data_IF_564212460624
#
_entry.id   IF_564212460624
#
_cell.length_a   1.000
_cell.length_b   1.000
_cell.length_c   1.000
_cell.angle_alpha   90.00
_cell.angle_beta   90.00
_cell.angle_gamma   90.00
#
_symmetry.space_group_name_H-M   'P 1'
#
loop_
_entity.id
_entity.type
_entity.pdbx_description
1 polymer ?
#
# COMPACT_ATOMS: atom_id res chain seq x y z
N UNK A 1 -24.70 8.47 4.28
CA UNK A 1 -25.61 7.09 5.29
C UNK A 1 -24.72 5.66 4.98
N UNK A 2 -23.93 5.66 6.44
CA UNK A 2 -22.75 5.03 5.88
C UNK A 2 -23.65 3.04 6.34
N UNK A 3 -23.61 2.75 5.09
CA UNK A 3 -24.12 1.03 5.22
C UNK A 3 -23.66 -0.12 5.62
N UNK A 4 -21.75 0.28 6.30
CA UNK A 4 -20.73 -0.36 7.08
C UNK A 4 -21.20 -0.37 8.26
N UNK A 5 -21.71 0.55 8.68
CA UNK A 5 -21.48 0.43 10.15
C UNK A 5 -22.90 -0.44 10.20
N UNK A 6 -23.64 -0.72 9.74
CA UNK A 6 -24.80 -1.60 9.67
C UNK A 6 -24.55 -3.00 9.14
N UNK A 7 -23.02 -3.27 8.64
CA UNK A 7 -23.10 -4.88 8.64
C UNK A 7 -21.82 -5.12 9.02
N UNK A 8 -21.13 -4.05 9.90
CA UNK A 8 -19.71 -4.56 10.78
C UNK A 8 -20.53 -4.36 12.16
N UNK A 9 -21.21 -3.64 12.66
CA UNK A 9 -21.69 -3.80 14.42
C UNK A 9 -20.96 -2.41 14.41
N UNK A 10 -19.87 -1.73 13.93
CA UNK A 10 -19.36 -0.57 14.36
C UNK A 10 -19.88 1.24 14.32
N UNK A 11 -19.76 1.46 15.46
CA UNK A 11 -20.31 3.07 15.05
C UNK A 11 -20.06 3.91 13.65
N UNK A 12 -21.04 4.87 13.26
CA UNK A 12 -20.82 5.43 12.37
C UNK A 12 -19.29 6.23 12.19
N UNK A 13 -18.21 6.68 11.49
CA UNK A 13 -17.12 7.21 11.44
C UNK A 13 -17.16 8.11 11.44
N UNK A 14 -18.46 9.08 10.07
CA UNK A 14 -19.10 10.59 10.32
C UNK A 14 -20.54 10.65 10.74
N UNK A 15 -20.56 11.99 11.20
CA UNK A 15 -21.52 12.43 11.42
C UNK A 15 -22.18 12.85 9.78
N UNK A 16 -23.84 12.57 10.32
CA UNK A 16 -24.41 12.43 9.33
C UNK A 16 -25.72 14.10 9.10
N UNK A 17 -25.55 15.29 8.76
CA UNK A 17 -26.44 16.39 8.57
C UNK A 17 -27.50 16.15 7.24
N UNK A 18 -28.34 16.41 7.29
CA UNK A 18 -29.76 16.89 6.66
C UNK A 18 -29.70 18.34 6.54
N UNK A 19 -30.21 19.08 4.98
CA UNK A 19 -30.57 20.06 4.79
C UNK A 19 -32.39 20.36 5.62
N UNK A 20 -32.56 21.20 5.18
CA UNK A 20 -34.39 21.89 5.83
C UNK A 20 -35.32 21.11 4.78
N UNK A 21 -36.31 20.41 5.10
CA UNK A 21 -37.28 19.82 4.38
C UNK A 21 -36.67 17.94 4.11
N UNK A 22 -35.97 17.82 4.34
CA UNK A 22 -35.36 16.50 4.19
C UNK A 22 -36.25 15.27 5.07
N UNK A 23 -36.61 13.98 4.44
CA UNK A 23 -37.40 13.24 5.01
C UNK A 23 -36.35 11.90 4.84
N UNK A 24 -35.97 11.65 6.20
CA UNK A 24 -35.30 10.31 6.52
C UNK A 24 -35.73 9.09 6.98
N UNK A 25 -35.67 7.80 6.17
CA UNK A 25 -35.86 6.79 6.69
C UNK A 25 -35.07 6.29 7.62
N UNK A 26 -35.58 5.14 8.56
CA UNK A 26 -34.38 5.10 9.60
C UNK A 26 -35.11 3.80 9.89
N UNK A 27 -33.86 2.42 10.20
CA UNK A 27 -34.55 0.75 10.03
C UNK A 27 -33.68 0.60 11.36
N UNK A 28 -34.44 0.66 11.89
CA UNK A 28 -33.22 -0.19 13.33
C UNK A 28 -33.21 -1.96 13.29
N UNK A 29 -31.56 -2.12 13.89
CA UNK A 29 -31.31 -3.47 13.82
C UNK A 29 -32.01 -4.32 14.07
N UNK A 30 -32.88 -4.39 15.09
CA UNK A 30 -34.20 -5.63 15.55
C UNK A 30 -35.32 -5.37 14.83
N UNK A 31 -35.47 -4.62 13.58
CA UNK A 31 -36.43 -4.36 12.66
C UNK A 31 -35.96 -5.21 11.39
N UNK A 32 -34.45 -4.95 11.17
CA UNK A 32 -33.93 -5.67 9.87
C UNK A 32 -33.43 -7.23 10.10
N UNK A 33 -33.90 -7.74 12.12
CA UNK A 33 -33.58 -9.22 11.88
C UNK A 33 -34.96 -9.44 12.13
N UNK A 34 -36.06 -9.32 12.23
CA UNK A 34 -37.46 -9.10 12.49
C UNK A 34 -37.81 -9.51 10.82
N UNK A 35 -37.77 -8.72 9.88
CA UNK A 35 -37.52 -8.61 8.84
C UNK A 35 -37.08 -9.70 8.04
N UNK A 36 -35.70 -10.21 8.52
CA UNK A 36 -34.90 -11.73 8.05
C UNK A 36 -35.68 -12.80 8.09
N UNK A 37 -36.33 -12.91 8.98
CA UNK A 37 -37.07 -13.64 9.53
C UNK A 37 -38.65 -14.13 8.82
N UNK A 38 -39.20 -12.83 8.58
CA UNK A 38 -40.49 -12.58 7.86
C UNK A 38 -40.33 -12.87 6.51
N UNK A 39 -39.25 -12.48 5.83
CA UNK A 39 -38.84 -12.19 4.31
C UNK A 39 -37.83 -12.10 4.08
N UNK A 40 -37.27 -13.45 4.45
CA UNK A 40 -36.07 -13.77 4.02
C UNK A 40 -35.40 -13.64 2.71
N UNK A 41 -36.05 -14.24 1.26
CA UNK A 41 -35.84 -13.74 0.09
C UNK A 41 -35.90 -12.38 -0.38
N UNK A 42 -36.94 -11.23 0.34
CA UNK A 42 -36.53 -10.40 -0.46
C UNK A 42 -35.35 -9.68 0.62
N UNK A 43 -35.20 -10.16 1.75
CA UNK A 43 -33.85 -9.56 2.74
C UNK A 43 -32.42 -9.69 1.99
N UNK A 44 -32.35 -11.26 1.63
CA UNK A 44 -31.26 -11.41 0.83
C UNK A 44 -31.16 -10.93 -0.91
N UNK A 45 -32.18 -10.17 -1.14
CA UNK A 45 -32.21 -9.48 -2.13
C UNK A 45 -31.91 -8.23 -2.18
N UNK A 46 -32.47 -7.60 -0.92
CA UNK A 46 -31.83 -6.15 -0.75
C UNK A 46 -30.42 -6.08 -0.19
N UNK A 47 -29.80 -7.24 0.90
CA UNK A 47 -28.50 -7.07 1.38
C UNK A 47 -28.15 -7.20 -0.43
N UNK A 48 -27.72 -8.32 -1.03
CA UNK A 48 -27.16 -7.99 -2.22
C UNK A 48 -27.21 -6.52 -2.59
N UNK A 49 -28.29 -5.73 -3.01
CA UNK A 49 -28.43 -4.58 -3.78
C UNK A 49 -27.27 -3.60 -3.11
N UNK A 50 -27.31 -3.72 -1.64
CA UNK A 50 -26.61 -2.85 -0.72
C UNK A 50 -24.95 -3.60 -0.49
N UNK A 51 -24.67 -4.86 -0.40
CA UNK A 51 -23.35 -5.24 -1.30
C UNK A 51 -22.92 -4.46 -2.17
N UNK A 52 -23.37 -4.94 -3.54
CA UNK A 52 -23.47 -4.25 -5.01
C UNK A 52 -22.82 -2.81 -5.26
N UNK A 53 -23.50 -1.86 -4.72
CA UNK A 53 -23.82 -0.73 -3.93
C UNK A 53 -22.47 -0.07 -3.45
N UNK A 54 -21.91 -0.96 -2.31
CA UNK A 54 -20.40 -0.89 -1.71
C UNK A 54 -19.50 -1.15 -2.79
N UNK A 55 -19.78 -2.27 -3.46
CA UNK A 55 -18.81 -2.71 -4.03
C UNK A 55 -18.47 -1.68 -5.22
N UNK A 56 -19.47 -0.77 -5.68
CA UNK A 56 -19.79 -0.19 -6.56
C UNK A 56 -18.92 1.10 -6.51
N UNK A 57 -19.06 1.52 -5.01
CA UNK A 57 -18.71 2.68 -4.22
C UNK A 57 -17.12 2.61 -4.08
N UNK A 58 -16.39 1.25 -3.73
CA UNK A 58 -15.32 1.44 -3.63
C UNK A 58 -14.09 1.25 -5.30
N UNK A 59 -14.92 0.64 -5.76
CA UNK A 59 -14.72 0.93 -7.76
C UNK A 59 -14.46 2.33 -7.92
N UNK A 60 -15.51 3.25 -7.52
CA UNK A 60 -15.42 4.72 -8.20
C UNK A 60 -14.30 5.47 -7.26
N UNK A 61 -14.24 5.00 -6.38
CA UNK A 61 -13.31 5.54 -5.44
C UNK A 61 -11.92 4.82 -5.91
N UNK A 62 -11.94 4.07 -6.32
CA UNK A 62 -10.34 3.69 -6.67
C UNK A 62 -9.70 3.90 -7.98
N UNK A 63 -10.97 4.19 -8.83
CA UNK A 63 -10.66 4.60 -10.12
C UNK A 63 -10.55 6.32 -9.61
N UNK A 64 -11.26 6.65 -9.10
CA UNK A 64 -10.47 8.40 -9.19
C UNK A 64 -9.06 8.46 -7.82
N UNK A 65 -8.98 7.54 -7.50
CA UNK A 65 -7.49 7.54 -6.63
C UNK A 65 -6.52 7.22 -7.87
N UNK A 66 -6.69 6.14 -8.64
CA UNK A 66 -5.92 5.81 -10.14
C UNK A 66 -5.98 6.94 -10.75
N UNK A 67 -6.83 7.68 -10.88
CA UNK A 67 -7.52 8.63 -12.00
C UNK A 67 -6.03 10.05 -11.74
N UNK A 68 -5.82 10.15 -10.55
CA UNK A 68 -4.86 10.90 -9.69
C UNK A 68 -3.57 10.68 -9.78
N UNK A 69 -3.52 9.60 -9.60
CA UNK A 69 -2.23 9.41 -9.90
C UNK A 69 -1.37 8.36 -11.13
N UNK A 70 -2.36 8.19 -12.01
CA UNK A 70 -2.01 7.84 -13.07
C UNK A 70 -0.82 8.23 -13.80
N UNK A 71 0.61 7.53 -13.73
CA UNK A 71 1.68 7.97 -14.46
C UNK A 71 1.92 8.55 -15.56
N UNK A 72 0.66 8.59 -16.22
CA UNK A 72 0.95 9.26 -17.38
C UNK A 72 0.63 11.11 -17.25
N UNK A 73 0.06 12.00 -15.84
CA UNK A 73 0.59 13.13 -15.31
C UNK A 73 2.09 13.89 -15.26
N UNK A 74 2.86 12.65 -15.13
CA UNK A 74 4.29 13.10 -14.31
C UNK A 74 4.70 13.29 -15.68
N UNK A 75 4.70 14.92 -15.60
CA UNK A 75 5.76 16.18 -16.71
C UNK A 75 7.11 15.85 -15.85
N UNK A 76 8.17 14.68 -15.89
CA UNK A 76 9.66 14.84 -15.31
C UNK A 76 10.31 13.52 -16.17
N UNK A 77 11.24 13.56 -15.57
CA UNK A 77 12.40 12.49 -16.24
C UNK A 77 12.11 11.51 -15.41
N UNK A 78 12.11 10.89 -16.45
CA UNK A 78 12.06 8.67 -16.25
C UNK A 78 13.35 7.80 -16.15
N UNK A 79 13.24 6.99 -15.79
CA UNK A 79 14.64 6.18 -14.99
C UNK A 79 14.20 4.85 -15.87
N UNK A 80 15.26 4.05 -16.74
CA UNK A 80 15.09 2.71 -17.00
C UNK A 80 15.19 1.62 -15.80
N UNK A 81 14.51 0.81 -15.58
CA UNK A 81 14.60 -0.39 -14.50
C UNK A 81 14.40 -1.90 -15.42
N UNK A 82 15.24 -2.55 -15.07
CA UNK A 82 14.71 -4.08 -15.61
C UNK A 82 14.52 -5.10 -14.80
N UNK A 83 13.79 -5.98 -14.59
CA UNK A 83 13.92 -7.29 -14.05
C UNK A 83 13.82 -8.41 -14.99
N UNK A 84 13.67 -9.85 -14.39
CA UNK A 84 13.41 -10.75 -14.98
C UNK A 84 12.42 -10.64 -16.36
N UNK A 85 11.04 -10.01 -16.01
CA UNK A 85 9.88 -9.83 -17.01
C UNK A 85 10.33 -8.83 -17.61
N UNK A 86 11.43 -8.21 -18.28
CA UNK A 86 12.01 -7.08 -18.81
C UNK A 86 11.52 -5.30 -18.45
N UNK A 87 12.27 -4.63 -18.98
CA UNK A 87 12.20 -3.41 -18.86
C UNK A 87 11.00 -2.94 -18.65
N UNK A 88 10.79 -1.51 -18.01
CA UNK A 88 9.72 -0.66 -17.36
C UNK A 88 10.10 0.63 -17.10
N UNK A 89 10.14 1.76 -17.70
CA UNK A 89 9.88 3.41 -17.14
C UNK A 89 9.45 3.76 -16.15
N UNK A 90 10.22 4.00 -15.23
CA UNK A 90 9.52 4.56 -13.79
C UNK A 90 10.14 6.14 -13.76
N UNK A 91 9.22 6.82 -12.71
CA UNK A 91 9.34 8.40 -12.17
C UNK A 91 11.36 8.61 -11.56
N UNK A 92 11.79 9.16 -11.70
CA UNK A 92 12.92 9.57 -11.36
C UNK A 92 12.75 9.78 -10.09
N UNK A 93 12.19 10.24 -9.75
CA UNK A 93 11.48 10.77 -8.19
C UNK A 93 11.12 9.54 -7.53
N UNK A 94 10.80 8.31 -7.94
CA UNK A 94 10.25 7.34 -7.42
C UNK A 94 11.80 6.62 -6.53
N UNK A 95 11.20 6.58 -5.68
CA UNK A 95 11.64 5.75 -4.77
C UNK A 95 11.74 4.06 -4.24
N UNK A 96 10.33 3.98 -5.17
CA UNK A 96 10.17 2.79 -5.01
C UNK A 96 10.69 1.81 -6.86
N UNK A 97 11.31 0.77 -7.12
CA UNK A 97 11.54 0.32 -8.30
C UNK A 97 10.48 -0.89 -9.04
N UNK A 98 11.12 -1.07 -9.96
CA UNK A 98 10.05 -1.97 -11.11
C UNK A 98 9.13 -2.86 -10.25
N UNK A 99 9.77 -3.71 -9.11
CA UNK A 99 8.94 -5.43 -8.82
C UNK A 99 7.53 -4.54 -8.49
N UNK A 100 8.07 -2.93 -7.62
CA UNK A 100 6.56 -2.18 -7.55
C UNK A 100 5.79 -2.13 -7.99
N UNK A 101 6.59 -1.02 -9.28
CA UNK A 101 5.59 -0.54 -10.21
C UNK A 101 4.27 -1.99 -10.80
N UNK A 102 5.18 -3.03 -10.92
CA UNK A 102 4.41 -4.09 -11.69
C UNK A 102 3.18 -4.68 -10.27
N UNK A 103 3.93 -4.31 -9.04
CA UNK A 103 2.56 -5.06 -8.29
C UNK A 103 1.49 -3.88 -8.24
N UNK A 104 1.84 -2.67 -8.96
CA UNK A 104 0.66 -1.55 -9.04
C UNK A 104 -0.18 -1.85 -10.12
N UNK A 105 0.42 -2.48 -10.99
CA UNK A 105 -0.05 -2.37 -12.42
C UNK A 105 -0.77 -4.16 -12.10
N UNK A 106 -0.79 -4.79 -11.17
CA UNK A 106 -1.28 -6.02 -10.72
C UNK A 106 -2.78 -6.08 -9.89
N UNK A 107 -2.53 -5.01 -8.99
CA UNK A 107 -2.67 -5.41 -7.76
C UNK A 107 -3.77 -4.30 -7.69
N UNK A 108 -4.34 -3.30 -8.84
CA UNK A 108 -5.15 -1.95 -8.62
C UNK A 108 -6.48 -2.68 -8.03
N UNK A 109 -6.76 -2.86 -6.71
CA UNK A 109 -7.97 -3.64 -6.37
C UNK A 109 -8.67 -2.98 -5.53
N UNK A 110 -8.39 -2.70 -4.15
CA UNK A 110 -8.63 -1.74 -3.06
C UNK A 110 -9.11 -0.07 -3.09
N UNK A 111 -7.67 0.69 -4.01
CA UNK A 111 -7.17 1.66 -3.73
C UNK A 111 -6.67 2.36 -2.11
N UNK A 112 -6.59 1.33 -1.01
CA UNK A 112 -5.99 1.54 -0.10
C UNK A 112 -4.39 1.16 0.02
N UNK A 113 -3.55 1.93 -0.04
CA UNK A 113 -2.18 1.71 -0.35
C UNK A 113 -1.56 1.56 1.34
N UNK A 114 -0.63 0.97 1.44
CA UNK A 114 0.50 -0.17 2.33
C UNK A 114 0.81 2.41 2.83
N UNK A 115 0.63 2.95 1.95
CA UNK A 115 1.35 4.58 2.46
C UNK A 115 0.01 4.90 3.89
N UNK A 116 -0.62 4.29 3.64
CA UNK A 116 -1.75 4.87 4.44
C UNK A 116 -1.64 4.16 6.17
N UNK A 117 -0.88 3.48 6.05
CA UNK A 117 -0.41 3.05 7.29
C UNK A 117 1.35 3.25 8.07
N UNK A 118 0.96 4.24 8.65
CA UNK A 118 2.25 4.57 8.77
C UNK A 118 3.21 3.67 9.88
N UNK A 119 2.10 2.87 10.86
CA UNK A 119 3.27 2.03 11.92
C UNK A 119 3.77 0.76 11.24
N UNK A 120 2.93 0.41 10.21
CA UNK A 120 3.18 -0.90 9.44
C UNK A 120 5.33 -0.68 8.65
N UNK A 121 4.71 0.59 7.95
CA UNK A 121 6.65 1.20 7.40
C UNK A 121 7.31 1.17 8.47
N UNK A 122 7.19 1.74 9.43
CA UNK A 122 7.99 1.64 10.97
C UNK A 122 8.46 0.47 11.22
N UNK A 123 6.96 -0.79 11.49
CA UNK A 123 8.05 -2.04 11.62
C UNK A 123 8.58 -2.41 10.71
N UNK A 124 8.23 -2.41 9.12
CA UNK A 124 9.15 -2.76 7.89
C UNK A 124 10.79 -1.99 8.40
N UNK A 125 10.99 -1.15 8.60
CA UNK A 125 11.98 -0.37 8.88
C UNK A 125 12.79 -0.83 9.61
N UNK A 126 12.13 -1.70 11.15
CA UNK A 126 12.71 -2.12 12.24
C UNK A 126 13.16 -2.97 11.60
N UNK A 127 12.15 -4.13 10.78
CA UNK A 127 13.06 -5.27 10.63
C UNK A 127 14.09 -5.36 9.59
N UNK A 128 14.40 -4.86 9.07
CA UNK A 128 14.67 -4.02 8.09
C UNK A 128 16.41 -3.97 8.34
N UNK A 129 16.34 -2.79 9.30
CA UNK A 129 17.33 -2.45 9.97
C UNK A 129 17.98 -3.57 10.58
N UNK A 130 17.40 -4.19 11.94
CA UNK A 130 17.57 -5.29 12.57
C UNK A 130 18.43 -6.29 11.79
N UNK A 131 18.12 -6.88 10.41
CA UNK A 131 18.07 -7.44 9.59
C UNK A 131 19.71 -7.23 8.60
N UNK A 132 20.17 -6.13 8.78
CA UNK A 132 21.54 -5.64 8.14
C UNK A 132 22.33 -5.68 9.15
N UNK A 133 22.36 -5.37 10.19
CA UNK A 133 23.10 -4.86 11.37
C UNK A 133 23.49 -6.50 11.67
N UNK A 134 22.58 -7.87 11.90
CA UNK A 134 22.87 -9.17 12.05
C UNK A 134 23.52 -9.65 10.76
N UNK A 135 22.76 -9.44 9.67
CA UNK A 135 23.93 -9.84 8.45
C UNK A 135 25.57 -9.41 8.27
N UNK A 136 25.84 -8.00 8.96
CA UNK A 136 27.20 -7.13 8.79
C UNK A 136 27.52 -7.92 10.03
N UNK A 137 27.42 -8.52 11.04
CA UNK A 137 27.69 -8.92 12.23
C UNK A 137 28.47 -10.58 11.60
N UNK A 138 27.68 -11.29 11.07
CA UNK A 138 27.85 -12.67 10.28
C UNK A 138 28.78 -12.73 9.40
N UNK A 139 29.39 -11.39 8.77
CA UNK A 139 30.04 -10.71 7.71
C UNK A 139 29.52 -11.35 6.36
N UNK A 140 27.82 -11.03 6.48
CA UNK A 140 27.63 -11.70 5.11
C UNK A 140 27.25 -10.06 4.13
N UNK A 141 26.99 -8.98 5.16
CA UNK A 141 26.93 -7.84 4.22
C UNK A 141 28.32 -7.11 4.82
N UNK A 142 28.41 -6.32 3.86
CA UNK A 142 29.59 -5.51 4.09
C UNK A 142 29.09 -3.94 4.73
N UNK A 143 30.03 -3.34 5.39
CA UNK A 143 29.65 -2.09 6.27
C UNK A 143 29.35 -0.82 5.54
N UNK A 144 29.56 -0.88 4.55
CA UNK A 144 29.38 0.53 3.89
C UNK A 144 27.54 0.03 3.75
N UNK A 145 27.25 -1.29 3.03
CA UNK A 145 25.63 -1.66 2.50
C UNK A 145 24.91 -1.19 3.95
N UNK A 146 25.71 -1.98 4.94
CA UNK A 146 24.81 -1.82 6.59
C UNK A 146 24.45 -0.75 6.84
N UNK A 147 25.71 0.16 7.22
CA UNK A 147 25.57 1.80 7.13
C UNK A 147 24.37 2.42 6.42
N UNK A 148 24.47 2.11 4.60
CA UNK A 148 23.40 2.87 4.00
C UNK A 148 22.15 2.67 4.39
N UNK A 149 22.06 1.24 4.42
CA UNK A 149 20.27 0.20 5.02
C UNK A 149 19.95 1.35 5.88
N UNK A 150 20.82 0.99 7.25
CA UNK A 150 20.12 1.07 8.85
C UNK A 150 19.81 2.71 8.42
N UNK A 151 20.85 3.68 7.47
CA UNK A 151 20.53 5.47 8.01
C UNK A 151 18.94 5.62 7.05
N UNK A 152 18.87 4.91 5.62
CA UNK A 152 17.67 4.74 5.19
C UNK A 152 16.43 4.14 5.38
N UNK A 153 16.89 3.39 6.83
CA UNK A 153 15.69 2.81 7.93
C UNK A 153 15.59 3.86 8.55
N UNK A 154 16.20 4.49 8.67
CA UNK A 154 16.19 6.03 10.00
C UNK A 154 14.99 7.22 9.34
N UNK A 155 15.69 7.25 7.88
CA UNK A 155 14.84 8.13 6.42
C UNK A 155 13.38 7.80 6.78
N UNK A 156 12.98 6.37 7.45
CA UNK A 156 11.79 5.96 7.21
C UNK A 156 11.05 5.87 8.45
N UNK A 157 11.83 5.49 9.34
CA UNK A 157 11.11 5.85 10.80
C UNK A 157 11.18 7.28 11.62
N UNK A 158 11.47 7.84 10.76
CA UNK A 158 11.78 9.93 10.67
C UNK A 158 10.25 10.46 10.19
N UNK A 159 9.33 9.36 9.16
CA UNK A 159 8.26 9.71 8.49
C UNK A 159 8.63 10.28 6.94
N UNK A 160 9.58 9.81 6.53
CA UNK A 160 10.21 10.55 5.53
C UNK A 160 10.14 8.98 4.42
N UNK A 161 9.66 9.36 3.09
CA UNK A 161 9.47 8.72 2.03
C UNK A 161 8.16 7.52 2.24
N UNK A 162 7.43 7.95 3.13
CA UNK A 162 5.87 7.30 3.11
C UNK A 162 4.91 7.18 2.29
N UNK A 163 5.11 7.87 1.20
CA UNK A 163 4.57 8.06 -0.16
C UNK A 163 4.97 7.26 -1.28
N UNK A 164 6.00 7.05 -0.69
CA UNK A 164 6.26 5.65 -1.84
C UNK A 164 5.97 4.28 -1.54
N UNK A 165 5.35 3.99 -0.44
CA UNK A 165 4.92 2.97 -0.31
C UNK A 165 3.56 2.88 -0.98
N UNK A 166 3.46 2.54 -2.26
CA UNK A 166 2.13 2.67 -3.28
C UNK A 166 1.40 1.44 -3.43
N UNK A 167 1.85 0.17 -3.12
CA UNK A 167 1.07 -0.65 -3.68
C UNK A 167 -0.23 -1.05 -2.51
N UNK A 168 -1.22 -1.35 -3.45
CA UNK A 168 -2.23 -1.75 -2.68
C UNK A 168 -2.14 -2.81 -1.54
N UNK A 169 -3.13 -2.37 -0.97
CA UNK A 169 -3.19 -3.33 0.71
C UNK A 169 -3.48 -4.97 0.31
N UNK A 170 -4.45 -5.02 -0.83
CA UNK A 170 -4.89 -6.46 -1.34
C UNK A 170 -3.88 -6.51 -2.36
N UNK A 171 -3.07 -7.82 -2.54
CA UNK A 171 -1.99 -8.32 -3.08
C UNK A 171 -1.78 -9.71 -2.89
N UNK A 172 -1.41 -10.50 -2.99
CA UNK A 172 -0.63 -11.67 -3.27
C UNK A 172 -0.64 -11.94 -1.81
N UNK A 173 -0.86 -13.15 -1.15
CA UNK A 173 -1.54 -14.17 -0.03
C UNK A 173 -0.14 -13.95 0.63
N UNK A 174 1.18 -13.65 0.17
CA UNK A 174 2.37 -13.88 0.84
C UNK A 174 3.20 -12.80 1.19
N UNK A 175 2.38 -11.49 0.38
CA UNK A 175 2.76 -10.57 1.29
C UNK A 175 4.05 -9.60 0.62
N UNK A 176 4.37 -10.51 -0.87
CA UNK A 176 5.42 -10.16 -1.33
C UNK A 176 5.73 -8.84 -2.13
N UNK A 177 4.65 -7.99 -2.41
CA UNK A 177 4.39 -7.08 -2.74
C UNK A 177 5.06 -5.72 -1.94
N UNK A 178 4.47 -5.65 -0.91
CA UNK A 178 5.06 -4.91 0.74
C UNK A 178 6.27 -5.00 1.30
N UNK A 179 6.83 -6.62 0.83
CA UNK A 179 8.51 -6.50 1.24
C UNK A 179 9.18 -6.15 -0.19
N UNK A 180 8.61 -6.28 -1.36
CA UNK A 180 9.67 -5.51 -2.20
C UNK A 180 9.57 -3.83 -2.34
N UNK A 181 8.32 -3.43 -1.90
CA UNK A 181 8.32 -2.39 -2.28
C UNK A 181 9.26 -1.55 -0.97
N UNK A 182 9.04 -2.24 0.09
CA UNK A 182 9.88 -1.53 1.27
C UNK A 182 11.36 -2.15 0.58
N UNK A 183 11.94 -3.21 0.45
CA UNK A 183 13.29 -3.55 -0.14
C UNK A 183 13.97 -2.10 -1.39
N UNK A 184 13.24 -1.99 -2.24
CA UNK A 184 13.51 -0.65 -3.34
C UNK A 184 13.65 0.17 -3.09
N UNK A 185 12.64 0.77 -1.73
CA UNK A 185 12.34 2.00 -1.44
C UNK A 185 13.53 2.12 -0.62
N UNK A 186 14.28 1.04 0.21
CA UNK A 186 15.48 1.06 1.13
C UNK A 186 16.37 1.20 0.28
N UNK A 187 16.78 0.50 -0.64
CA UNK A 187 17.91 0.24 -1.74
C UNK A 187 18.34 1.43 -2.50
N UNK A 188 16.98 2.27 -3.10
CA UNK A 188 17.24 3.27 -3.33
C UNK A 188 17.69 3.98 -2.99
N UNK A 189 17.56 5.00 -1.70
CA UNK A 189 17.43 5.87 -0.52
C UNK A 189 19.21 5.08 -0.19
N UNK A 190 19.25 4.25 0.07
CA UNK A 190 20.46 3.85 0.59
C UNK A 190 21.67 3.77 -0.53
N UNK A 191 21.40 3.83 -1.98
CA UNK A 191 21.89 4.35 -3.13
C UNK A 191 22.70 5.41 -2.81
N UNK A 192 21.45 6.61 -2.68
CA UNK A 192 21.65 7.97 -2.73
C UNK A 192 22.83 8.78 -1.30
N UNK A 193 22.31 7.73 -0.29
CA UNK A 193 23.40 7.99 1.08
C UNK A 193 24.86 7.52 0.58
N UNK A 194 24.72 6.33 -0.36
CA UNK A 194 26.04 6.39 -0.90
C UNK A 194 26.80 6.85 -1.97
N UNK A 195 25.97 7.76 -2.64
CA UNK A 195 26.59 9.05 -3.95
C UNK A 195 25.89 8.16 -4.96
N UNK A 196 25.06 7.15 -5.16
CA UNK A 196 24.97 6.46 -6.44
C UNK A 196 23.58 7.36 -6.91
N UNK A 197 23.13 7.07 -7.87
CA UNK A 197 21.91 7.44 -8.65
C UNK A 197 21.05 5.91 -8.30
N UNK A 198 19.68 6.43 -8.18
CA UNK A 198 18.51 5.15 -8.04
C UNK A 198 18.60 4.12 -9.20
N UNK A 199 18.75 2.55 -9.20
CA UNK A 199 18.90 1.85 -9.80
C UNK A 199 19.59 1.18 -10.10
N UNK A 200 21.27 1.70 -9.31
CA UNK A 200 22.33 1.40 -9.73
C UNK A 200 22.64 0.17 -8.70
N UNK A 201 21.21 -0.61 -8.70
CA UNK A 201 21.50 -2.44 -7.87
C UNK A 201 22.87 -3.18 -7.89
N UNK A 202 23.93 -2.80 -8.93
CA UNK A 202 24.96 -3.47 -8.00
C UNK A 202 25.98 -3.20 -7.32
N UNK A 203 25.42 -1.98 -6.71
CA UNK A 203 26.18 -0.88 -5.68
C UNK A 203 24.91 -1.90 -4.48
N UNK A 204 23.73 -1.56 -4.57
CA UNK A 204 22.91 -1.79 -2.94
C UNK A 204 21.73 -2.49 -3.91
N UNK A 205 21.63 -4.23 -3.84
CA UNK A 205 20.31 -4.15 -4.69
C UNK A 205 18.95 -4.66 -3.65
N UNK A 206 17.91 -4.52 -3.67
CA UNK A 206 16.37 -4.59 -2.91
C UNK A 206 16.58 -6.35 -2.15
N UNK A 207 16.82 -7.22 -3.25
CA UNK A 207 16.70 -9.14 -2.49
C UNK A 207 17.97 -8.94 -1.80
N UNK A 208 19.64 -9.25 -2.88
CA UNK A 208 20.40 -9.43 -2.53
C UNK A 208 21.15 -9.03 -1.08
N UNK A 209 21.08 -7.74 -0.58
CA UNK A 209 21.48 -6.81 0.31
C UNK A 209 20.29 -6.38 1.17
N UNK A 210 19.22 -5.95 0.91
CA UNK A 210 18.29 -5.16 1.50
C UNK A 210 17.36 -6.46 2.51
N UNK A 211 17.31 -7.22 0.95
CA UNK A 211 16.40 -8.78 1.80
C UNK A 211 17.10 -9.73 2.06
N UNK A 212 18.59 -9.54 2.42
CA UNK A 212 19.42 -10.87 2.52
C UNK A 212 19.32 -11.41 3.88
N UNK A 213 19.09 -13.09 3.93
CA UNK A 213 18.28 -13.57 4.35
C UNK A 213 16.98 -13.35 5.55
N UNK A 214 16.32 -12.83 4.71
CA UNK A 214 14.94 -12.84 5.17
C UNK A 214 14.33 -13.38 3.71
N UNK A 215 12.80 -13.75 4.21
CA UNK A 215 12.03 -14.54 3.09
C UNK A 215 10.62 -13.44 2.87
#
# INVERSE_FOLDING_TARGET
ISEGAFLDDQAHANGAFTRQGTTVWQISRDQIEAFREEKPDLFYRIMARVAAGISERLRMLSQHQVSVESPAHLVGDFRLEHDSLGERELPEKAYYGVQTLRAMENFAISGVFVKNFEHMIEALAFVKKAAALANHELGVLNEDKMKAICEACDDLLAGKLHNHFTVDMFQGGAGTSTNMNANEVIANRGLEIMGHKKAEYDYLHPNDHVNCSQS
#
